data_IF_208820056257
#
_entry.id   IF_208820056257
#
_cell.length_a   1.000
_cell.length_b   1.000
_cell.length_c   1.000
_cell.angle_alpha   90.00
_cell.angle_beta   90.00
_cell.angle_gamma   90.00
#
_symmetry.space_group_name_H-M   'P 1'
#
loop_
_entity.id
_entity.type
_entity.pdbx_description
1 polymer ?
#
# COMPACT_ATOMS: atom_id res chain seq x y z
N UNK A 1 9.15 -0.70 39.20
CA UNK A 1 9.52 0.46 39.54
C UNK A 1 11.02 -0.16 39.35
N UNK A 2 12.45 0.50 38.81
CA UNK A 2 13.60 0.78 38.34
C UNK A 2 14.52 -0.50 37.90
N UNK A 3 14.74 -0.17 36.82
CA UNK A 3 16.08 -0.04 36.04
C UNK A 3 16.60 -1.82 36.09
N UNK A 4 16.46 -2.39 35.12
CA UNK A 4 18.26 -3.09 35.08
C UNK A 4 18.22 -3.17 33.51
N UNK A 5 19.00 -1.76 33.32
CA UNK A 5 19.88 -2.09 32.16
C UNK A 5 20.97 -2.72 32.55
N UNK A 6 21.67 -3.69 31.37
CA UNK A 6 23.25 -3.85 30.89
C UNK A 6 23.51 -5.12 30.38
N UNK A 7 23.39 -4.57 28.78
CA UNK A 7 23.79 -5.66 27.66
C UNK A 7 24.70 -6.82 27.83
N UNK A 8 24.20 -7.71 26.87
CA UNK A 8 24.31 -8.43 26.52
C UNK A 8 24.63 -8.14 24.98
N UNK A 9 25.55 -7.33 25.00
CA UNK A 9 26.28 -7.62 23.32
C UNK A 9 27.12 -8.83 22.68
N UNK A 10 25.98 -9.42 22.46
CA UNK A 10 26.41 -10.35 21.55
C UNK A 10 26.36 -9.68 19.81
N UNK A 11 27.23 -9.17 19.45
CA UNK A 11 27.35 -8.79 18.46
C UNK A 11 26.48 -9.95 16.84
N UNK A 12 25.47 -9.41 16.75
CA UNK A 12 24.82 -10.18 15.55
C UNK A 12 25.65 -9.60 14.77
N UNK A 13 26.63 -11.48 14.25
CA UNK A 13 26.74 -11.22 12.69
C UNK A 13 25.80 -11.23 11.60
N UNK A 14 25.65 -10.12 11.50
CA UNK A 14 24.40 -10.21 10.21
C UNK A 14 24.68 -11.29 9.20
N UNK A 15 23.54 -11.69 8.75
CA UNK A 15 23.68 -13.39 7.69
C UNK A 15 23.67 -12.42 6.63
N UNK A 16 24.97 -12.34 5.68
CA UNK A 16 24.81 -11.65 4.30
C UNK A 16 23.32 -11.75 3.55
N UNK A 17 23.16 -13.24 3.62
CA UNK A 17 21.56 -13.67 3.17
C UNK A 17 20.70 -13.14 3.95
N UNK A 18 19.74 -12.54 3.76
CA UNK A 18 18.38 -11.97 4.21
C UNK A 18 17.13 -13.41 3.81
N UNK A 19 16.93 -14.08 4.26
CA UNK A 19 15.76 -15.29 4.49
C UNK A 19 14.31 -14.89 4.24
N UNK A 20 14.37 -13.30 4.94
CA UNK A 20 12.88 -12.48 4.67
C UNK A 20 12.84 -12.09 3.01
N UNK A 21 14.12 -12.24 2.67
CA UNK A 21 13.76 -11.45 1.54
C UNK A 21 13.42 -12.25 0.42
N UNK A 22 12.21 -12.29 -0.18
CA UNK A 22 11.62 -13.08 -1.53
C UNK A 22 11.54 -11.87 -2.66
N UNK A 23 12.23 -12.26 -3.78
CA UNK A 23 11.83 -11.87 -4.99
C UNK A 23 10.68 -12.22 -5.58
N UNK A 24 9.75 -11.32 -6.03
CA UNK A 24 7.99 -11.51 -6.24
C UNK A 24 7.96 -10.86 -7.59
N UNK A 25 8.25 -11.83 -9.00
CA UNK A 25 8.04 -11.40 -9.99
C UNK A 25 6.54 -11.43 -10.24
N UNK A 26 6.00 -10.18 -10.52
CA UNK A 26 4.15 -10.18 -10.88
C UNK A 26 4.02 -10.54 -12.02
N UNK A 27 5.10 -10.73 -12.90
CA UNK A 27 4.88 -11.17 -14.40
C UNK A 27 5.29 -12.83 -14.40
N UNK A 28 4.88 -13.56 -14.82
CA UNK A 28 5.46 -15.09 -15.40
C UNK A 28 6.52 -15.33 -16.48
N UNK A 29 7.42 -15.50 -15.84
CA UNK A 29 8.65 -15.53 -17.05
C UNK A 29 8.26 -16.11 -18.53
N UNK A 30 7.66 -16.88 -18.41
CA UNK A 30 6.88 -18.15 -20.02
C UNK A 30 6.49 -16.73 -20.76
N UNK A 31 5.53 -16.02 -20.36
CA UNK A 31 4.45 -14.79 -21.13
C UNK A 31 5.22 -13.64 -21.76
N UNK A 32 6.40 -13.12 -21.14
CA UNK A 32 7.02 -12.02 -20.93
C UNK A 32 6.69 -11.38 -22.70
N UNK A 33 6.76 -11.50 -23.42
CA UNK A 33 6.86 -11.06 -25.13
C UNK A 33 5.47 -10.72 -25.03
N UNK A 34 4.17 -11.59 -24.90
CA UNK A 34 2.90 -11.80 -25.46
C UNK A 34 2.26 -10.24 -24.29
N UNK A 35 2.76 -10.46 -23.00
CA UNK A 35 2.53 -9.87 -22.10
C UNK A 35 2.73 -8.05 -22.57
N UNK A 36 3.81 -7.80 -22.98
CA UNK A 36 4.96 -6.67 -23.00
C UNK A 36 4.04 -6.36 -24.43
N UNK A 37 3.90 -7.17 -25.38
CA UNK A 37 2.42 -6.28 -26.73
C UNK A 37 1.12 -6.08 -26.02
N UNK A 38 0.77 -6.71 -25.41
CA UNK A 38 -0.40 -6.31 -24.82
C UNK A 38 -0.51 -5.70 -24.27
N UNK A 39 0.45 -5.23 -23.07
CA UNK A 39 0.54 -3.66 -22.71
C UNK A 39 1.09 -2.55 -22.94
N UNK A 40 1.95 -3.12 -24.47
CA UNK A 40 1.67 -1.83 -25.70
C UNK A 40 0.36 -1.38 -25.89
N UNK A 41 -0.54 -1.86 -26.37
CA UNK A 41 -1.66 -1.77 -27.16
C UNK A 41 -2.38 -1.36 -25.57
N UNK A 42 -2.10 -1.27 -24.29
CA UNK A 42 -3.06 -0.82 -23.47
C UNK A 42 -2.43 1.16 -23.27
N UNK A 43 -1.32 0.72 -23.59
CA UNK A 43 -0.49 2.13 -23.74
C UNK A 43 -0.50 2.74 -24.87
N UNK A 44 -1.11 2.31 -26.23
CA UNK A 44 -1.38 3.01 -27.08
C UNK A 44 -2.42 3.66 -26.89
N UNK A 45 -3.57 3.85 -25.90
CA UNK A 45 -4.85 4.23 -25.57
C UNK A 45 -4.36 5.74 -25.25
N UNK A 46 -3.66 5.63 -23.98
CA UNK A 46 -3.30 6.64 -23.30
C UNK A 46 -2.19 7.65 -24.51
N UNK A 47 -2.14 7.67 -26.11
CA UNK A 47 -1.18 8.34 -26.63
C UNK A 47 -1.81 9.14 -27.26
N UNK A 48 -3.76 8.50 -27.74
CA UNK A 48 -4.49 9.13 -28.81
C UNK A 48 -4.60 10.29 -28.53
N UNK A 49 -4.92 11.10 -29.62
CA UNK A 49 -4.80 12.72 -29.62
C UNK A 49 -6.67 13.05 -28.80
N UNK A 50 -6.80 13.81 -28.15
CA UNK A 50 -7.94 13.97 -27.14
C UNK A 50 -9.17 14.18 -28.28
N UNK A 51 -10.10 13.14 -28.18
CA UNK A 51 -11.43 13.87 -28.73
C UNK A 51 -12.75 13.74 -28.00
N UNK A 52 -13.33 14.87 -27.74
CA UNK A 52 -14.49 14.92 -26.75
C UNK A 52 -15.67 13.95 -26.78
N UNK A 53 -15.80 13.77 -28.16
CA UNK A 53 -16.92 12.46 -28.62
C UNK A 53 -16.15 11.09 -28.30
N UNK A 54 -15.02 10.84 -27.97
CA UNK A 54 -14.57 9.33 -27.36
C UNK A 54 -13.74 9.60 -25.99
N UNK A 55 -13.75 9.55 -25.51
CA UNK A 55 -13.27 10.09 -23.85
C UNK A 55 -12.72 8.87 -23.74
N UNK A 56 -11.37 8.83 -23.18
CA UNK A 56 -10.50 7.89 -22.40
C UNK A 56 -10.85 8.44 -20.63
N UNK A 57 -11.16 6.90 -20.19
CA UNK A 57 -11.59 7.54 -18.55
C UNK A 57 -11.07 6.14 -17.76
N UNK A 58 -10.19 6.56 -16.95
CA UNK A 58 -9.55 5.21 -16.06
C UNK A 58 -10.80 5.34 -14.75
N UNK A 59 -10.72 4.09 -14.82
CA UNK A 59 -11.37 3.55 -13.17
C UNK A 59 -10.55 2.93 -12.42
N UNK A 60 -10.35 3.32 -10.83
CA UNK A 60 -10.22 2.82 -9.90
C UNK A 60 -10.86 1.95 -9.03
N UNK A 61 -10.34 0.78 -8.35
CA UNK A 61 -11.39 0.49 -7.46
C UNK A 61 -10.75 -0.21 -6.29
N UNK A 62 -10.67 0.61 -5.01
CA UNK A 62 -10.04 0.51 -3.35
C UNK A 62 -11.13 -0.15 -2.72
N UNK A 63 -10.92 -1.38 -2.45
CA UNK A 63 -11.48 -2.07 -1.00
C UNK A 63 -10.65 -1.53 0.50
N UNK A 64 -11.61 -0.52 1.40
CA UNK A 64 -11.00 0.20 2.31
C UNK A 64 -11.81 -0.47 3.47
N UNK A 65 -10.61 -0.90 4.75
CA UNK A 65 -11.42 -1.06 5.92
C UNK A 65 -11.70 -0.35 6.92
N UNK A 66 -13.38 -0.52 7.30
CA UNK A 66 -13.23 0.58 8.04
C UNK A 66 -12.96 -0.12 9.64
N UNK A 67 -12.27 0.61 10.41
CA UNK A 67 -12.01 0.52 11.53
C UNK A 67 -12.02 1.47 12.58
N UNK A 68 -12.38 1.20 13.98
CA UNK A 68 -12.87 2.20 15.04
C UNK A 68 -11.84 1.50 16.03
N UNK A 69 -11.79 2.95 16.50
CA UNK A 69 -10.46 2.32 18.02
C UNK A 69 -11.78 1.56 19.12
N UNK A 70 -11.59 0.17 19.60
CA UNK A 70 -12.26 -0.27 20.58
C UNK A 70 -12.16 0.62 22.11
N UNK A 71 -11.44 1.33 22.21
CA UNK A 71 -11.35 2.30 23.57
C UNK A 71 -10.77 3.62 23.21
N UNK A 72 -11.58 4.67 24.16
CA UNK A 72 -11.12 5.90 24.39
C UNK A 72 -9.92 6.91 23.90
N UNK A 73 -9.04 7.15 23.43
CA UNK A 73 -7.98 7.22 24.27
C UNK A 73 -7.49 7.66 25.26
N UNK A 74 -6.60 8.29 26.01
CA UNK A 74 -6.42 8.86 27.65
C UNK A 74 -5.64 10.36 26.85
N UNK A 75 -5.93 11.12 27.89
CA UNK A 75 -5.77 12.70 27.46
C UNK A 75 -4.18 12.35 27.97
N UNK A 76 -3.63 12.73 27.29
CA UNK A 76 -1.97 13.26 26.76
C UNK A 76 -1.51 14.19 27.92
N UNK A 77 -0.30 13.24 28.81
CA UNK A 77 0.24 14.46 29.70
C UNK A 77 1.42 15.47 29.57
N UNK A 78 1.63 16.14 29.64
CA UNK A 78 2.45 17.32 29.23
C UNK A 78 4.20 16.23 29.53
N UNK A 79 4.80 15.94 28.46
CA UNK A 79 6.34 15.36 28.05
C UNK A 79 6.11 13.99 27.44
N UNK A 80 5.10 13.59 27.55
CA UNK A 80 4.43 12.11 26.96
C UNK A 80 3.99 12.17 25.68
N UNK A 81 4.26 11.38 24.67
CA UNK A 81 3.78 10.99 23.76
C UNK A 81 2.51 10.51 23.69
N UNK A 82 1.59 10.79 22.70
CA UNK A 82 -0.13 10.26 22.82
C UNK A 82 -0.25 8.78 22.89
N UNK A 83 -0.92 7.85 23.72
CA UNK A 83 -0.61 6.27 23.76
C UNK A 83 -1.91 5.88 23.14
N UNK A 84 -2.26 5.33 22.20
CA UNK A 84 -2.97 4.52 21.36
C UNK A 84 -3.61 3.36 20.95
N UNK A 85 -4.78 2.82 22.29
CA UNK A 85 -4.78 1.13 22.23
C UNK A 85 -4.90 0.48 20.59
N UNK A 86 -4.25 -0.84 20.97
CA UNK A 86 -3.72 -1.24 19.07
C UNK A 86 -5.28 -2.25 18.93
N UNK A 87 -6.21 -2.66 20.32
CA UNK A 87 -7.05 -3.13 19.77
C UNK A 87 -8.38 -2.20 18.77
N UNK A 88 -8.76 -2.62 18.09
CA UNK A 88 -9.78 -2.10 17.08
C UNK A 88 -11.00 -2.90 16.98
N UNK A 89 -12.12 -2.43 16.26
CA UNK A 89 -13.37 -3.07 16.09
C UNK A 89 -13.58 -2.94 14.24
N UNK A 90 -13.89 -4.04 14.06
CA UNK A 90 -14.02 -4.41 12.50
C UNK A 90 -15.25 -3.70 11.91
N UNK A 91 -15.69 -2.57 11.69
CA UNK A 91 -16.65 -2.36 11.26
C UNK A 91 -17.17 -2.30 9.67
N UNK A 92 -16.68 -3.40 9.09
CA UNK A 92 -17.15 -3.55 7.87
C UNK A 92 -15.67 -3.37 6.90
N UNK A 93 -16.42 -3.12 5.43
CA UNK A 93 -15.78 -3.10 4.54
C UNK A 93 -16.42 -1.83 3.29
N UNK A 94 -15.82 -0.63 2.71
CA UNK A 94 -16.25 -0.12 1.78
C UNK A 94 -15.77 0.06 0.81
N UNK A 95 -15.78 0.37 -0.91
CA UNK A 95 -14.87 0.21 -1.64
C UNK A 95 -15.18 2.18 -2.13
N UNK A 96 -14.13 2.31 -1.92
CA UNK A 96 -13.33 3.46 -3.22
C UNK A 96 -13.58 3.38 -4.69
N UNK A 97 -14.65 4.24 -5.41
CA UNK A 97 -14.50 4.36 -6.87
C UNK A 97 -13.73 5.17 -7.30
N UNK A 98 -12.74 5.70 -8.15
CA UNK A 98 -12.27 6.67 -8.76
C UNK A 98 -12.38 7.06 -10.21
N UNK A 99 -12.96 8.15 -10.55
CA UNK A 99 -12.80 8.21 -12.69
C UNK A 99 -12.27 9.17 -12.68
N UNK A 100 -11.06 9.05 -13.60
CA UNK A 100 -9.83 10.41 -13.48
C UNK A 100 -10.04 10.01 -15.83
N UNK A 101 -10.43 11.10 -15.79
CA UNK A 101 -9.65 11.44 -17.63
C UNK A 101 -8.64 11.88 -17.15
N UNK A 102 -7.96 11.00 -17.85
CA UNK A 102 -6.36 11.03 -17.96
C UNK A 102 -5.94 12.46 -19.40
N UNK A 103 -6.60 12.58 -20.34
CA UNK A 103 -6.51 12.83 -21.46
C UNK A 103 -6.93 14.23 -21.39
N UNK A 104 -8.00 14.87 -20.26
CA UNK A 104 -8.79 16.32 -20.89
C UNK A 104 -7.32 17.11 -19.90
N UNK A 105 -7.26 17.99 -20.62
CA UNK A 105 -6.76 19.27 -20.27
C UNK A 105 -7.45 20.37 -20.07
#
# INVERSE_FOLDING_TARGET
FVDSIFTNRVGRVKNKLKPWLKAMCCIPLEQDAAFVAAMEHVLSVYQRPYDQRFLVVNMDEQPIQLVAHSRVSLPMRPGSVAKVDYEYVREGMCNAFMFVEPLGH
#
